data_IF_522786315406
#
_entry.id   IF_522786315406
#
_cell.length_a   1.000
_cell.length_b   1.000
_cell.length_c   1.000
_cell.angle_alpha   90.00
_cell.angle_beta   90.00
_cell.angle_gamma   90.00
#
_symmetry.space_group_name_H-M   'P 1'
#
loop_
_entity.id
_entity.type
_entity.pdbx_description
1 polymer ?
#
# COMPACT_ATOMS: atom_id res chain seq x y z
N UNK A 1 10.36 21.56 -13.91
CA UNK A 1 9.60 20.69 -14.71
C UNK A 1 9.03 19.75 -13.25
N UNK A 2 7.84 20.18 -11.94
CA UNK A 2 7.18 18.99 -11.55
C UNK A 2 7.24 17.73 -11.85
N UNK A 3 7.54 16.51 -12.18
CA UNK A 3 7.42 15.12 -12.08
C UNK A 3 5.86 14.82 -11.26
N UNK A 4 5.11 14.83 -11.82
CA UNK A 4 3.48 14.64 -11.15
C UNK A 4 3.95 13.36 -10.80
N UNK A 5 3.59 12.70 -9.20
CA UNK A 5 4.34 11.46 -9.00
C UNK A 5 3.24 10.43 -9.73
N UNK A 6 3.86 9.36 -10.29
CA UNK A 6 3.46 8.75 -11.05
C UNK A 6 2.60 8.10 -10.55
N UNK A 7 1.55 7.59 -10.19
CA UNK A 7 0.45 6.75 -9.43
C UNK A 7 0.42 5.65 -10.13
N UNK A 8 1.09 4.81 -10.16
CA UNK A 8 0.73 3.61 -10.61
C UNK A 8 -0.30 2.97 -9.34
N UNK A 9 -1.53 2.52 -10.34
CA UNK A 9 -2.53 1.84 -9.55
C UNK A 9 -1.74 0.41 -9.06
N UNK A 10 -1.46 -0.35 -7.98
CA UNK A 10 -0.83 -1.63 -8.30
C UNK A 10 -2.20 -2.68 -8.11
N UNK A 11 -2.85 -2.65 -8.90
CA UNK A 11 -4.03 -3.61 -9.53
C UNK A 11 -3.09 -5.19 -9.59
N UNK A 12 -2.28 -4.90 -10.29
CA UNK A 12 -1.28 -6.24 -10.84
C UNK A 12 -0.12 -6.69 -9.38
N UNK A 13 -0.34 -6.10 -8.38
CA UNK A 13 0.70 -6.77 -7.22
C UNK A 13 -0.03 -7.69 -6.41
N UNK A 14 0.54 -9.32 -6.55
CA UNK A 14 -0.27 -10.19 -5.83
C UNK A 14 -0.42 -10.29 -4.87
N UNK A 15 -1.49 -10.56 -3.93
CA UNK A 15 -1.01 -10.04 -2.33
C UNK A 15 -2.45 -8.50 -1.77
N UNK A 16 -2.49 -7.74 -2.91
CA UNK A 16 -3.40 -6.79 -1.81
C UNK A 16 -4.59 -7.04 -1.23
N UNK A 17 -5.07 -7.13 -0.51
CA UNK A 17 -6.40 -7.41 0.09
C UNK A 17 -7.72 -6.59 -0.27
N UNK A 18 -8.92 -6.91 -0.85
CA UNK A 18 -9.95 -6.54 -0.81
C UNK A 18 -10.36 -5.46 -0.50
N UNK A 19 -10.61 -4.44 -1.23
CA UNK A 19 -10.88 -3.00 -1.05
C UNK A 19 -9.69 -2.08 -0.40
N UNK A 20 -8.88 -2.07 -0.62
CA UNK A 20 -7.39 -1.78 -0.42
C UNK A 20 -6.77 -1.33 -1.79
N UNK A 21 -6.19 0.04 -2.13
CA UNK A 21 -6.09 0.53 -3.42
C UNK A 21 -4.34 0.73 -2.92
N UNK A 22 -3.77 -0.02 -3.83
CA UNK A 22 -2.15 0.30 -3.47
C UNK A 22 -1.52 1.42 -4.70
N UNK A 23 -0.82 2.22 -4.06
CA UNK A 23 -0.47 3.62 -4.76
C UNK A 23 1.27 3.31 -4.61
N UNK A 24 2.11 3.74 -5.48
CA UNK A 24 3.98 4.16 -5.35
C UNK A 24 4.18 5.45 -6.15
N UNK A 25 4.91 5.75 -5.82
CA UNK A 25 5.42 7.37 -6.51
C UNK A 25 7.24 7.15 -6.35
N UNK A 26 7.78 7.32 -7.55
CA UNK A 26 9.25 7.31 -7.38
C UNK A 26 9.57 9.04 -6.99
N UNK A 27 9.82 9.26 -5.88
CA UNK A 27 10.24 10.66 -5.38
C UNK A 27 11.91 10.85 -5.72
N UNK A 28 12.63 9.89 -5.65
CA UNK A 28 14.27 10.53 -6.61
C UNK A 28 15.03 8.87 -6.77
N UNK A 29 15.64 8.66 -7.76
CA UNK A 29 16.72 7.94 -8.33
C UNK A 29 16.49 6.47 -7.75
N UNK A 30 15.58 5.60 -7.68
CA UNK A 30 15.16 4.77 -7.33
C UNK A 30 14.66 4.54 -5.55
N UNK A 31 14.12 5.71 -5.27
CA UNK A 31 13.83 5.91 -3.83
C UNK A 31 11.90 5.86 -4.24
N UNK A 32 11.27 5.15 -3.73
CA UNK A 32 9.91 4.68 -3.90
C UNK A 32 8.93 5.12 -2.61
N UNK A 33 8.03 5.81 -2.61
CA UNK A 33 7.35 5.83 -1.54
C UNK A 33 6.10 5.40 -2.51
N UNK A 34 5.54 4.03 -1.19
CA UNK A 34 4.73 3.48 -1.23
C UNK A 34 3.50 3.88 -0.24
N UNK A 35 2.35 3.87 -0.88
CA UNK A 35 1.06 4.21 0.15
C UNK A 35 -0.27 3.39 -0.43
N UNK A 36 -0.58 2.41 0.79
CA UNK A 36 -1.49 1.56 0.40
C UNK A 36 -3.11 1.67 1.43
N UNK A 37 -3.87 2.46 0.76
CA UNK A 37 -5.09 2.68 1.54
C UNK A 37 -6.26 2.01 1.29
N UNK A 38 -7.12 1.84 2.45
CA UNK A 38 -8.05 1.44 2.35
C UNK A 38 -9.87 1.95 2.40
N UNK A 39 -10.37 1.10 1.59
CA UNK A 39 -11.47 1.95 1.24
C UNK A 39 -12.08 2.18 2.84
N UNK A 40 -12.10 1.57 4.26
CA UNK A 40 -12.71 1.78 5.24
C UNK A 40 -11.64 2.80 6.12
N UNK A 41 -10.86 3.18 5.63
CA UNK A 41 -10.08 4.91 6.16
C UNK A 41 -8.29 4.33 6.68
N UNK A 42 -8.35 3.08 6.85
CA UNK A 42 -6.68 2.91 7.38
C UNK A 42 -6.04 2.61 6.36
N UNK A 43 -4.46 3.86 6.56
CA UNK A 43 -3.79 3.38 5.53
C UNK A 43 -1.85 3.23 5.93
N UNK A 44 -1.78 2.44 5.30
CA UNK A 44 0.40 2.06 5.23
C UNK A 44 0.99 2.86 3.90
N UNK A 45 2.13 3.43 4.64
CA UNK A 45 2.77 4.16 4.08
C UNK A 45 4.43 2.88 4.18
N UNK A 46 5.03 3.60 3.18
CA UNK A 46 6.63 2.81 3.26
C UNK A 46 7.04 3.48 2.12
N UNK A 47 8.69 3.74 2.80
CA UNK A 47 9.59 4.17 1.83
C UNK A 47 10.76 3.29 1.47
N UNK A 48 11.22 3.38 0.00
CA UNK A 48 12.61 2.50 0.06
C UNK A 48 13.07 2.86 -1.15
N UNK A 49 14.50 2.51 -0.84
CA UNK A 49 15.48 2.58 -2.71
C UNK A 49 15.45 1.30 -3.44
N UNK A 50 14.55 0.20 -3.18
CA UNK A 50 14.10 -0.61 -4.19
C UNK A 50 12.16 -1.09 -3.58
N UNK A 51 12.19 -0.91 -5.35
CA UNK A 51 10.54 -1.09 -5.13
C UNK A 51 9.78 -2.22 -4.61
N UNK A 52 10.25 -3.23 -4.34
CA UNK A 52 9.39 -4.64 -4.62
C UNK A 52 9.56 -4.91 -2.54
N UNK A 53 10.43 -4.61 -2.41
CA UNK A 53 10.89 -4.21 -0.87
C UNK A 53 9.23 -3.51 0.23
N UNK A 54 9.02 -2.52 0.06
CA UNK A 54 8.48 -1.78 0.47
C UNK A 54 7.03 -1.80 0.25
N UNK A 55 6.83 -2.46 -0.94
CA UNK A 55 5.17 -2.77 -1.47
C UNK A 55 5.22 -3.96 -0.84
N UNK A 56 6.12 -5.17 -0.80
CA UNK A 56 5.96 -6.40 0.23
C UNK A 56 5.72 -5.84 1.77
N UNK A 57 6.82 -5.10 2.37
CA UNK A 57 5.83 -5.03 3.64
C UNK A 57 4.54 -4.03 3.65
N UNK A 58 4.51 -3.25 2.71
CA UNK A 58 2.89 -2.24 2.69
C UNK A 58 2.05 -3.28 2.65
N UNK A 59 2.18 -4.14 1.73
CA UNK A 59 1.07 -5.27 1.66
C UNK A 59 0.87 -6.78 3.26
N UNK A 60 2.00 -6.83 3.26
CA UNK A 60 2.05 -7.61 4.82
C UNK A 60 1.13 -6.74 6.04
N UNK A 61 1.72 -5.44 6.37
CA UNK A 61 1.04 -4.25 7.49
C UNK A 61 -0.72 -4.29 7.05
N UNK A 62 -0.91 -4.04 5.82
CA UNK A 62 -2.57 -3.83 5.20
C UNK A 62 -3.52 -5.26 5.40
N UNK A 63 -2.15 -5.99 5.21
CA UNK A 63 -3.36 -7.93 5.74
C UNK A 63 -3.90 -7.83 7.24
N UNK A 64 -2.25 -7.53 8.11
CA UNK A 64 -2.63 -7.84 9.39
C UNK A 64 -3.69 -6.64 9.34
N UNK A 65 -3.63 -5.21 9.46
CA UNK A 65 -4.64 -4.31 9.72
C UNK A 65 -6.10 -5.06 9.34
N UNK A 66 -6.49 -5.43 7.81
CA UNK A 66 -7.26 -6.03 7.86
C UNK A 66 -8.07 -7.01 8.52
N UNK A 67 -7.24 -7.87 8.84
CA UNK A 67 -7.00 -8.85 9.39
C UNK A 67 -7.80 -8.43 10.84
N UNK A 68 -6.90 -7.67 11.34
CA UNK A 68 -7.96 -7.01 13.05
C UNK A 68 -8.86 -6.76 12.76
N UNK A 69 -9.48 -5.73 11.76
CA UNK A 69 -10.51 -4.91 11.38
C UNK A 69 -11.43 -6.38 10.80
N UNK A 70 -11.25 -7.46 10.40
CA UNK A 70 -12.28 -8.36 10.12
C UNK A 70 -12.52 -8.90 11.19
N UNK A 71 -11.81 -8.95 12.30
CA UNK A 71 -11.77 -10.10 13.36
C UNK A 71 -12.98 -8.78 14.19
N UNK A 72 -12.26 -7.65 13.98
CA UNK A 72 -13.65 -6.70 15.03
C UNK A 72 -14.58 -6.83 14.13
N UNK A 73 -15.00 -6.89 12.70
CA UNK A 73 -16.32 -6.98 12.41
C UNK A 73 -17.04 -8.04 12.71
N UNK A 74 -16.50 -9.42 13.05
CA UNK A 74 -17.44 -10.23 13.58
C UNK A 74 -18.19 -10.64 15.03
N UNK A 75 -17.60 -9.47 15.62
CA UNK A 75 -18.17 -9.90 17.31
C UNK A 75 -19.30 -8.80 17.32
N UNK A 76 -19.79 -8.01 16.12
CA UNK A 76 -20.90 -7.17 16.63
C UNK A 76 -22.31 -7.80 15.69
#
# INVERSE_FOLDING_TARGET
MSKLPYTHPAEDFPGVPTGWTLTYNELSNNFYHVLHTSEYGPAVEKNGSDLEQPISRCVEDAKEIDKQLQVKKSIN
#
